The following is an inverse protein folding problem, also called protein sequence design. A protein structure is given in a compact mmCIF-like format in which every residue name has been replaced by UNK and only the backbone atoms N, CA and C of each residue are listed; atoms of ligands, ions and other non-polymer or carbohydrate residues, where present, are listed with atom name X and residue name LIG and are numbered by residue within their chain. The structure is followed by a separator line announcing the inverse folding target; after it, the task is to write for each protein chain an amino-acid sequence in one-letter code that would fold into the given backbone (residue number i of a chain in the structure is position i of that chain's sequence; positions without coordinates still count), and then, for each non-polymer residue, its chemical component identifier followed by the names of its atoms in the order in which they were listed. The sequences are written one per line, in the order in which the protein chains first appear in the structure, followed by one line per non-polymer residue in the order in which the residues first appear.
data_IF_334203485424
#
_entry.id   IF_334203485424
#
_cell.length_a   1.000
_cell.length_b   1.000
_cell.length_c   1.000
_cell.angle_alpha   90.00
_cell.angle_beta   90.00
_cell.angle_gamma   90.00
#
_symmetry.space_group_name_H-M   'P 1'
#
loop_
_entity.id
_entity.type
_entity.pdbx_description
1 polymer ?
#
# COMPACT_ATOMS: atom_id res chain seq x y z
N UNK A 1 10.15 1.02 3.45
CA UNK A 1 9.74 0.62 2.11
C UNK A 1 9.74 2.07 1.26
N UNK A 2 10.32 1.22 0.22
CA UNK A 2 10.82 2.08 -1.02
C UNK A 2 10.27 1.28 -2.08
N UNK A 3 9.73 2.40 -3.44
CA UNK A 3 9.95 2.03 -4.91
C UNK A 3 11.07 2.26 -5.69
N UNK A 4 11.81 1.14 -5.89
CA UNK A 4 13.05 1.07 -7.04
C UNK A 4 12.58 1.63 -8.83
N UNK A 5 12.14 3.00 -9.24
CA UNK A 5 11.48 3.56 -10.42
C UNK A 5 12.21 2.83 -11.37
N UNK A 6 13.43 2.64 -11.05
CA UNK A 6 14.58 1.94 -12.23
C UNK A 6 14.07 0.13 -12.68
N UNK A 7 13.88 -0.53 -11.37
CA UNK A 7 13.60 -1.60 -12.03
C UNK A 7 11.84 -2.43 -11.59
N UNK A 8 11.24 -0.77 -11.09
CA UNK A 8 9.89 -1.62 -10.48
C UNK A 8 9.66 -1.95 -9.49
N UNK A 9 10.96 -2.58 -8.51
CA UNK A 9 11.20 -3.38 -7.23
C UNK A 9 10.13 -2.40 -6.51
N UNK A 10 9.26 -3.45 -5.61
CA UNK A 10 8.62 -2.69 -3.59
C UNK A 10 10.35 -3.26 -3.03
N UNK A 11 11.05 -2.11 -2.47
CA UNK A 11 12.12 -2.85 -1.20
C UNK A 11 10.84 -2.25 -0.20
N UNK A 12 10.55 -3.41 0.73
CA UNK A 12 9.96 -3.57 1.96
C UNK A 12 10.93 -3.40 3.19
N UNK A 13 11.76 -3.85 2.98
CA UNK A 13 13.26 -3.97 3.92
C UNK A 13 14.38 -4.67 3.16
N UNK A 14 15.47 -4.95 3.82
CA UNK A 14 16.65 -5.72 3.54
C UNK A 14 16.85 -6.95 2.71
N UNK A 15 15.34 -7.67 3.37
CA UNK A 15 15.28 -9.03 3.30
C UNK A 15 13.64 -9.27 2.91
N UNK A 16 13.08 -8.60 2.65
CA UNK A 16 11.97 -8.49 1.67
C UNK A 16 11.56 -7.85 0.81
N UNK A 17 11.70 -8.00 -0.61
CA UNK A 17 11.77 -7.58 -2.06
C UNK A 17 10.85 -8.20 -2.73
N UNK A 18 9.47 -7.54 -3.21
CA UNK A 18 8.62 -8.28 -4.58
C UNK A 18 9.79 -7.41 -5.38
N UNK A 19 9.93 -8.40 -6.47
CA UNK A 19 10.40 -7.89 -7.67
C UNK A 19 8.89 -7.83 -8.56
N UNK A 20 9.71 -6.96 -9.94
CA UNK A 20 8.31 -6.43 -10.95
C UNK A 20 8.19 -7.80 -11.53
N UNK A 21 7.03 -8.00 -12.05
CA UNK A 21 6.42 -9.68 -12.31
C UNK A 21 7.29 -10.75 -12.07
N UNK A 22 7.02 -10.63 -10.56
CA UNK A 22 7.96 -11.99 -10.23
C UNK A 22 6.91 -12.61 -10.02
N UNK A 23 6.80 -14.41 -10.57
CA UNK A 23 5.71 -15.28 -10.70
C UNK A 23 5.69 -15.86 -8.99
N UNK A 24 4.48 -16.16 -9.24
CA UNK A 24 4.01 -16.87 -7.89
C UNK A 24 4.91 -17.86 -7.17
N UNK A 25 5.30 -18.91 -8.26
CA UNK A 25 6.71 -19.66 -8.21
C UNK A 25 8.18 -18.99 -7.43
N UNK A 26 8.42 -17.99 -8.02
CA UNK A 26 9.34 -17.15 -7.05
C UNK A 26 8.57 -16.25 -6.15
N UNK A 27 7.74 -15.83 -6.12
CA UNK A 27 7.00 -15.99 -4.30
C UNK A 27 7.15 -16.97 -2.99
N UNK A 28 6.76 -18.11 -3.48
CA UNK A 28 6.80 -19.25 -2.62
C UNK A 28 8.26 -19.04 -2.36
N UNK A 29 9.45 -19.08 -3.16
CA UNK A 29 10.77 -19.52 -3.52
C UNK A 29 11.45 -18.11 -2.55
N UNK A 30 10.34 -17.34 -2.03
CA UNK A 30 11.23 -16.30 -1.61
C UNK A 30 11.07 -15.86 0.16
N UNK A 31 11.42 -14.78 0.77
CA UNK A 31 11.65 -14.21 2.18
C UNK A 31 9.87 -13.74 1.73
N UNK A 32 9.52 -13.21 0.87
CA UNK A 32 7.82 -12.67 0.46
C UNK A 32 6.78 -13.50 1.10
N UNK A 33 7.36 -14.64 1.34
CA UNK A 33 5.78 -15.77 1.55
C UNK A 33 5.69 -15.71 2.88
N UNK A 34 7.18 -14.94 3.88
CA UNK A 34 6.95 -14.46 5.44
C UNK A 34 6.00 -13.88 6.02
N UNK A 35 5.89 -12.77 4.78
CA UNK A 35 5.03 -11.54 4.76
C UNK A 35 3.23 -12.02 4.83
N UNK A 36 3.37 -13.24 4.24
CA UNK A 36 1.89 -13.50 3.35
C UNK A 36 0.79 -13.67 4.41
N UNK A 37 -0.48 -13.38 4.42
CA UNK A 37 -1.64 -14.04 5.28
C UNK A 37 -1.54 -15.36 5.28
N UNK A 38 -2.51 -16.22 6.14
CA UNK A 38 -2.97 -17.59 6.17
C UNK A 38 -4.00 -17.62 4.84
N UNK A 39 -4.32 -17.03 4.71
CA UNK A 39 -5.41 -17.17 3.88
C UNK A 39 -4.48 -17.03 2.02
N UNK A 40 -4.06 -15.99 2.02
CA UNK A 40 -2.84 -15.91 0.64
C UNK A 40 -1.65 -16.98 1.00
N UNK A 41 -1.61 -17.42 1.30
CA UNK A 41 -0.48 -19.06 1.63
C UNK A 41 -1.42 -19.90 0.78
N UNK A 42 -2.55 -20.11 1.47
CA UNK A 42 -2.93 -20.96 0.75
C UNK A 42 -3.70 -21.05 -0.88
N UNK A 43 -4.13 -19.89 -1.02
CA UNK A 43 -4.76 -19.04 -2.43
C UNK A 43 -3.26 -19.79 -3.45
N UNK A 44 -1.95 -19.14 -3.04
CA UNK A 44 -1.07 -19.14 -4.25
C UNK A 44 -0.95 -20.93 -4.08
N UNK A 45 -1.44 -21.73 -3.73
CA UNK A 45 -1.12 -23.16 -4.36
C UNK A 45 -2.32 -23.44 -5.08
N UNK A 46 -3.60 -22.62 -5.78
CA UNK A 46 -4.24 -22.62 -6.44
C UNK A 46 -4.05 -21.64 -7.69
N UNK A 47 -3.24 -20.67 -7.63
CA UNK A 47 -3.22 -19.68 -8.58
C UNK A 47 -3.82 -18.78 -8.32
N UNK A 48 -4.31 -18.16 -7.60
CA UNK A 48 -5.42 -17.34 -7.66
C UNK A 48 -4.52 -15.62 -8.07
N UNK A 49 -5.76 -14.77 -8.36
CA UNK A 49 -4.89 -13.45 -9.43
C UNK A 49 -4.70 -12.67 -8.18
N UNK A 50 -4.92 -12.78 -6.54
CA UNK A 50 -4.58 -11.85 -5.20
C UNK A 50 -4.00 -12.76 -4.16
N UNK A 51 -3.21 -11.69 -3.76
CA UNK A 51 -2.38 -12.24 -2.70
C UNK A 51 -2.03 -11.32 -1.59
N UNK A 52 -2.75 -11.07 -0.61
CA UNK A 52 -2.68 -9.87 0.25
C UNK A 52 -1.17 -10.39 0.85
N UNK A 53 -0.60 -9.48 1.97
CA UNK A 53 0.38 -9.39 2.69
C UNK A 53 -0.17 -9.37 4.20
N UNK A 54 -0.06 -9.87 5.04
CA UNK A 54 0.45 -8.99 6.63
C UNK A 54 -0.11 -7.46 6.77
N UNK A 55 -0.20 -7.10 7.71
CA UNK A 55 -0.14 -5.50 7.52
C UNK A 55 1.54 -5.27 7.80
N UNK A 56 1.98 -4.18 7.33
CA UNK A 56 3.26 -4.05 7.71
C UNK A 56 3.73 -2.50 8.04
N UNK A 57 4.17 -2.59 9.30
CA UNK A 57 4.32 -1.24 9.97
C UNK A 57 5.82 -0.69 9.65
N UNK A 58 5.54 0.82 9.02
CA UNK A 58 7.08 1.24 7.97
C UNK A 58 6.79 2.61 9.22
N UNK A 59 7.97 2.91 9.70
CA UNK A 59 7.97 4.24 10.21
C UNK A 59 6.80 4.31 11.17
N UNK A 60 5.93 3.53 11.95
CA UNK A 60 4.88 3.58 12.81
C UNK A 60 3.95 4.00 11.51
N UNK A 61 3.76 3.70 10.58
CA UNK A 61 2.76 3.53 9.69
C UNK A 61 2.08 2.21 9.72
N UNK A 62 0.71 1.65 9.39
CA UNK A 62 0.31 0.28 8.81
C UNK A 62 -0.26 0.68 7.82
N UNK A 63 0.48 -0.56 7.04
CA UNK A 63 0.56 -0.69 5.16
C UNK A 63 0.23 -1.89 5.34
N UNK A 64 -1.60 -2.34 4.36
CA UNK A 64 -1.82 -3.05 3.74
C UNK A 64 -1.40 -3.24 2.39
N UNK A 65 -0.20 -3.95 1.75
CA UNK A 65 -0.26 -4.30 1.03
C UNK A 65 -1.08 -5.63 -0.06
N UNK A 66 -1.68 -5.33 -1.61
CA UNK A 66 -2.52 -6.34 -2.17
C UNK A 66 -1.66 -6.35 -3.55
N UNK A 67 -1.39 -7.48 -3.61
CA UNK A 67 -0.26 -7.77 -5.21
C UNK A 67 -1.75 -8.95 -6.07
N UNK A 68 -2.21 -7.81 -7.38
CA UNK A 68 -2.67 -8.70 -8.10
C UNK A 68 -1.74 -9.43 -9.38
N UNK A 69 -2.17 -10.79 -9.67
CA UNK A 69 -1.07 -11.58 -10.88
C UNK A 69 -1.94 -11.93 -12.05
N UNK A 70 -1.60 -12.08 -13.19
CA UNK A 70 -2.32 -12.54 -14.46
C UNK A 70 -1.14 -13.33 -14.94
N UNK A 71 -1.48 -15.06 -15.10
CA UNK A 71 -0.37 -15.73 -15.86
C UNK A 71 0.28 -15.74 -15.14
N UNK A 72 0.35 -16.04 -13.76
CA UNK A 72 1.55 -16.42 -13.15
C UNK A 72 2.30 -15.71 -12.51
N UNK A 73 2.10 -14.38 -12.84
CA UNK A 73 2.67 -12.76 -12.66
C UNK A 73 2.76 -11.53 -12.18
N UNK A 74 3.08 -11.40 -11.16
CA UNK A 74 2.11 -9.82 -10.64
C UNK A 74 2.18 -8.72 -11.80
N UNK A 75 1.06 -8.24 -11.77
CA UNK A 75 1.08 -6.83 -12.26
C UNK A 75 0.61 -5.39 -11.98
N UNK A 76 0.15 -6.04 -11.08
CA UNK A 76 0.07 -4.57 -10.16
C UNK A 76 0.03 -5.17 -8.40
N UNK A 77 0.83 -3.91 -7.97
CA UNK A 77 0.59 -3.94 -6.11
C UNK A 77 -0.26 -2.64 -5.74
N UNK A 78 -1.39 -2.87 -4.86
CA UNK A 78 -1.90 -2.13 -4.37
C UNK A 78 -1.35 -1.82 -2.67
N UNK A 79 -1.09 -1.04 -2.53
CA UNK A 79 -1.55 -0.38 -1.27
C UNK A 79 -2.25 0.42 -0.44
N UNK A 80 -2.94 0.31 0.63
CA UNK A 80 -3.36 1.04 1.45
C UNK A 80 -2.81 1.55 2.70
N UNK A 81 -2.15 2.71 2.64
CA UNK A 81 -1.85 3.29 4.08
C UNK A 81 -2.58 3.84 5.20
N UNK A 82 -2.38 3.33 6.52
CA UNK A 82 -3.65 3.27 7.15
C UNK A 82 -4.91 3.06 6.79
N UNK A 83 -4.75 1.97 6.25
CA UNK A 83 -5.92 1.30 5.58
C UNK A 83 -7.34 1.59 6.28
N UNK A 84 -8.31 2.17 6.25
CA UNK A 84 -9.55 2.79 6.20
C UNK A 84 -10.50 1.59 7.26
N UNK A 85 -9.99 0.81 7.84
CA UNK A 85 -10.62 -0.41 8.09
C UNK A 85 -10.59 -0.71 10.05
N UNK A 86 -9.20 0.15 10.19
CA UNK A 86 -8.79 0.23 11.80
C UNK A 86 -8.56 1.29 12.77
N UNK A 87 -8.60 2.25 11.87
CA UNK A 87 -8.69 3.36 12.53
C UNK A 87 -9.36 4.73 11.99
N UNK A 88 -10.87 4.41 11.57
CA UNK A 88 -11.55 5.67 11.58
C UNK A 88 -11.22 6.33 13.06
N UNK A 89 -10.75 7.00 13.12
CA UNK A 89 -10.56 7.45 14.41
C UNK A 89 -11.33 8.95 14.29
N UNK A 90 -13.37 8.29 14.50
CA UNK A 90 -14.03 9.71 14.53
C UNK A 90 -13.53 10.91 15.26
N UNK A 91 -13.34 10.58 16.46
CA UNK A 91 -12.74 11.67 17.25
C UNK A 91 -11.60 12.69 17.19
N UNK A 92 -11.00 12.56 16.31
CA UNK A 92 -9.85 13.25 16.13
C UNK A 92 -10.67 14.73 15.76
N UNK A 93 -9.56 15.26 16.22
CA UNK A 93 -9.55 17.05 16.25
C UNK A 93 -8.82 17.25 14.93
N UNK A 94 -9.61 18.40 13.85
CA UNK A 94 -9.20 18.75 12.55
C UNK A 94 -7.60 19.45 12.28
N UNK A 95 -7.13 19.77 13.58
CA UNK A 95 -5.28 20.00 13.96
C UNK A 95 -4.77 18.57 13.78
N UNK A 96 -5.11 17.41 14.25
CA UNK A 96 -4.67 15.73 14.52
C UNK A 96 -4.61 15.20 13.23
N UNK A 97 -5.77 15.39 12.44
CA UNK A 97 -5.86 15.43 11.20
C UNK A 97 -4.86 15.67 10.16
N UNK A 98 -4.68 16.62 10.14
CA UNK A 98 -3.65 17.54 9.03
C UNK A 98 -2.28 16.81 9.03
N UNK A 99 -2.45 16.84 10.68
CA UNK A 99 -0.32 16.39 11.13
C UNK A 99 -0.89 15.01 11.20
N UNK A 100 -2.08 13.75 10.72
CA UNK A 100 -1.81 12.83 10.22
C UNK A 100 -1.78 12.52 8.45
N UNK A 101 -2.36 13.60 7.74
CA UNK A 101 -2.05 13.63 6.19
C UNK A 101 -0.80 14.34 6.08
N UNK A 102 -0.08 14.74 6.86
CA UNK A 102 1.01 15.88 6.64
C UNK A 102 1.78 14.47 6.55
N UNK A 103 1.49 13.66 7.52
CA UNK A 103 3.18 12.47 7.85
C UNK A 103 3.09 11.30 7.08
N UNK A 104 1.32 11.47 6.57
CA UNK A 104 1.48 10.07 5.63
C UNK A 104 1.50 10.93 4.43
N UNK A 105 1.32 12.21 3.50
CA UNK A 105 1.94 12.66 2.42
C UNK A 105 4.04 12.51 2.36
N UNK A 106 4.59 13.15 3.64
CA UNK A 106 5.83 12.69 3.34
C UNK A 106 6.60 11.43 3.53
N UNK A 107 5.59 10.17 3.78
CA UNK A 107 6.28 8.63 3.95
C UNK A 107 5.61 8.34 2.31
N UNK A 108 4.83 8.77 1.53
CA UNK A 108 4.19 8.35 0.78
C UNK A 108 5.31 8.63 -0.64
N UNK A 109 5.74 10.42 -0.83
CA UNK A 109 7.06 11.02 -1.60
C UNK A 109 7.79 10.22 -1.30
N UNK A 110 8.67 9.89 0.14
CA UNK A 110 9.00 8.90 0.52
C UNK A 110 9.40 7.35 -0.31
N UNK A 111 8.20 7.19 -0.08
CA UNK A 111 8.96 5.49 -0.61
C UNK A 111 8.04 5.35 -2.55
N UNK A 112 7.48 6.47 -2.74
CA UNK A 112 7.45 6.67 -3.97
C UNK A 112 8.44 7.42 -4.63
N UNK A 113 8.91 8.11 -4.27
CA UNK A 113 10.22 8.97 -4.54
C UNK A 113 9.89 10.76 -5.73
N UNK A 114 8.59 10.73 -5.11
CA UNK A 114 7.77 12.07 -6.29
C UNK A 114 8.08 13.26 -5.23
N UNK A 115 8.15 13.87 -6.09
CA UNK A 115 7.87 15.80 -5.20
C UNK A 115 6.31 15.66 -5.11
N UNK A 116 5.18 15.26 -5.41
CA UNK A 116 4.23 15.66 -5.20
C UNK A 116 3.01 14.49 -5.38
N UNK A 117 2.07 14.48 -4.21
CA UNK A 117 0.64 13.14 -4.16
C UNK A 117 -0.23 14.50 -4.35
N UNK A 118 -1.29 13.28 -5.02
CA UNK A 118 -2.86 14.16 -5.23
C UNK A 118 -3.58 13.68 -4.42
N UNK A 119 -4.08 14.91 -3.96
CA UNK A 119 -5.12 14.96 -2.88
C UNK A 119 -6.12 15.30 -3.52
N UNK A 120 -7.38 14.45 -2.71
CA UNK A 120 -8.20 15.20 -3.02
C UNK A 120 -9.12 15.15 -1.49
N UNK A 121 -9.54 16.37 -0.75
CA UNK A 121 -9.93 16.32 0.49
C UNK A 121 -11.07 17.14 0.55
N UNK A 122 -12.09 16.73 0.99
CA UNK A 122 -13.38 17.78 1.77
C UNK A 122 -13.56 17.50 3.18
N UNK A 123 -13.42 18.51 3.79
CA UNK A 123 -12.87 18.59 4.98
C UNK A 123 -14.81 19.01 5.71
N UNK A 124 -15.87 18.85 4.35
CA UNK A 124 -17.26 19.48 5.23
C UNK A 124 -17.95 18.02 4.72
N UNK A 125 -17.03 17.25 3.99
CA UNK A 125 -17.40 16.04 4.06
C UNK A 125 -16.57 15.00 4.81
N UNK A 126 -15.77 15.27 5.50
CA UNK A 126 -15.19 14.53 6.78
C UNK A 126 -13.90 13.42 5.95
N UNK A 127 -13.79 13.53 4.92
CA UNK A 127 -12.70 12.65 3.88
C UNK A 127 -11.56 13.06 3.61
N UNK A 128 -10.27 12.69 3.15
CA UNK A 128 -9.11 12.61 2.58
C UNK A 128 -9.12 12.15 2.15
N UNK A 129 -8.48 11.80 0.61
CA UNK A 129 -8.13 10.69 -0.28
C UNK A 129 -6.55 11.33 -1.03
N UNK A 130 -5.74 10.48 -0.59
CA UNK A 130 -4.35 10.67 -1.48
C UNK A 130 -4.17 9.62 -2.01
N UNK A 131 -4.07 9.96 -3.80
CA UNK A 131 -3.82 8.94 -4.74
C UNK A 131 -2.83 9.22 -5.67
N UNK A 132 -1.89 7.76 -5.83
CA UNK A 132 -1.05 8.30 -6.26
C UNK A 132 -0.64 6.47 -7.34
N UNK A 133 -0.96 6.86 -8.57
CA UNK A 133 -0.51 6.04 -9.43
C UNK A 133 1.02 5.89 -10.12
N UNK A 134 1.74 4.76 -10.16
CA UNK A 134 2.91 4.34 -10.70
C UNK A 134 2.71 3.82 -12.26
N UNK A 135 3.14 3.88 -13.01
CA UNK A 135 3.35 3.01 -14.17
C UNK A 135 5.01 2.83 -15.03
N UNK A 136 5.34 1.72 -13.93
CA UNK A 136 6.59 1.05 -14.23
C UNK A 136 6.49 -0.03 -15.58
N UNK A 137 7.18 -0.40 -16.68
CA UNK A 137 7.26 -0.74 -17.78
C UNK A 137 6.05 -2.18 -17.63
N UNK A 138 6.36 -2.64 -16.24
CA UNK A 138 6.31 -3.87 -15.50
C UNK A 138 5.23 -4.12 -14.54
N UNK A 139 4.95 -2.84 -13.71
CA UNK A 139 4.06 -3.32 -12.62
C UNK A 139 3.60 -1.86 -12.41
N UNK A 140 2.11 -1.98 -12.09
CA UNK A 140 1.21 -1.18 -11.41
C UNK A 140 1.35 -0.90 -10.11
N UNK A 141 1.32 0.38 -9.52
CA UNK A 141 1.37 0.37 -8.07
C UNK A 141 -0.03 2.04 -7.98
N UNK A 142 -0.32 1.31 -7.29
CA UNK A 142 -1.39 2.26 -6.43
C UNK A 142 -1.55 2.73 -5.35
N UNK A 143 -1.46 3.36 -4.54
CA UNK A 143 -1.56 3.73 -3.68
C UNK A 143 -2.80 4.39 -3.11
N UNK A 144 -3.21 4.18 -1.87
CA UNK A 144 -5.12 4.81 -1.74
C UNK A 144 -4.68 4.84 -0.14
N UNK A 145 -4.91 6.22 -0.23
CA UNK A 145 -5.82 6.78 1.29
C UNK A 145 -6.99 7.26 1.46
N UNK A 146 -7.65 6.78 2.57
CA UNK A 146 -8.73 7.22 2.42
C UNK A 146 -8.82 7.39 4.30
N UNK A 147 -9.08 8.86 4.52
CA UNK A 147 -9.91 9.01 6.26
C UNK A 147 -11.07 9.63 6.20
N UNK A 148 -11.95 9.20 7.00
CA UNK A 148 -13.33 9.73 7.52
C UNK A 148 -13.41 10.31 9.05
N UNK A 149 -13.89 11.35 8.89
CA UNK A 149 -14.16 12.05 10.18
C UNK A 149 -15.78 12.09 10.51
N UNK A 150 -16.26 11.93 11.62
CA UNK A 150 -17.79 11.78 12.21
C UNK A 150 -18.00 13.64 11.77
N UNK A 151 -19.00 14.19 11.37
CA UNK A 151 -19.82 15.24 11.41
C UNK A 151 -20.61 15.23 12.52
N UNK A 152 -20.28 15.38 13.73
CA UNK A 152 -21.84 15.71 14.95
C UNK A 152 -22.20 17.13 14.21
N UNK A 153 -22.75 16.91 13.91
CA UNK A 153 -24.20 18.46 13.62
C UNK A 153 -24.79 18.64 14.91
#
# INVERSE_FOLDING_TARGET
MILDKTTGNLIIDENHIIKARMSIQEIKNSNIKDLLTEESKKKLEYAHHHISLKTIVVDGIDIDVDILTLNDRIIEIQFAVDAASRKCNFNQAYGEFGQSLEKHKVFMRKMLDVQYIDEDVDFQGGYAQLRSEIRSPSVRIRVSYLYKVNNTI
#
